data_IF_639535630480
#
_entry.id   IF_639535630480
#
_cell.length_a   1.000
_cell.length_b   1.000
_cell.length_c   1.000
_cell.angle_alpha   90.00
_cell.angle_beta   90.00
_cell.angle_gamma   90.00
#
_symmetry.space_group_name_H-M   'P 1'
#
loop_
_entity.id
_entity.type
_entity.pdbx_description
1 polymer ?
#
# COMPACT_ATOMS: atom_id res chain seq x y z
N UNK A 1 10.79 -1.24 3.74
CA UNK A 1 10.47 -0.29 4.69
C UNK A 1 11.66 1.37 4.55
N UNK A 2 12.61 0.94 3.90
CA UNK A 2 13.88 2.28 4.06
C UNK A 2 12.98 3.46 3.28
N UNK A 3 11.93 3.49 2.04
CA UNK A 3 11.72 4.47 1.48
C UNK A 3 10.57 5.32 1.54
N UNK A 4 9.45 4.29 2.54
CA UNK A 4 8.57 4.92 3.18
C UNK A 4 8.80 5.68 4.53
N UNK A 5 9.74 4.90 5.59
CA UNK A 5 10.34 5.46 6.67
C UNK A 5 11.14 6.89 6.22
N UNK A 6 12.00 6.83 5.15
CA UNK A 6 12.57 8.07 4.58
C UNK A 6 11.49 9.37 4.36
N UNK A 7 10.34 8.62 3.51
CA UNK A 7 9.10 9.94 2.98
C UNK A 7 8.81 10.44 4.90
N UNK A 8 8.40 8.93 5.54
CA UNK A 8 7.95 9.92 6.93
C UNK A 8 8.86 10.82 7.90
N UNK A 9 9.92 10.48 7.62
CA UNK A 9 11.11 11.27 8.33
C UNK A 9 11.10 12.51 7.72
N UNK A 10 11.28 13.16 6.16
CA UNK A 10 11.23 14.50 5.70
C UNK A 10 9.73 14.80 5.75
N UNK A 11 8.85 14.10 5.87
CA UNK A 11 7.25 14.83 6.66
C UNK A 11 7.52 15.76 8.08
N UNK A 12 7.68 14.62 8.69
CA UNK A 12 7.71 15.06 10.04
C UNK A 12 9.09 16.16 10.31
N UNK A 13 10.24 15.90 9.59
CA UNK A 13 10.70 17.53 9.54
C UNK A 13 10.25 18.63 9.37
N UNK A 14 9.66 18.34 8.14
CA UNK A 14 9.17 19.50 7.32
C UNK A 14 7.82 20.41 8.11
N UNK A 15 6.61 19.24 9.15
CA UNK A 15 6.00 19.82 9.74
C UNK A 15 7.09 20.54 11.19
N UNK A 16 7.62 19.69 11.67
CA UNK A 16 8.19 20.84 12.53
C UNK A 16 9.40 21.94 11.84
N UNK A 17 9.36 21.99 10.88
CA UNK A 17 10.62 22.94 10.71
C UNK A 17 9.77 24.32 10.11
N UNK A 18 7.59 24.02 10.01
CA UNK A 18 7.19 24.56 9.86
C UNK A 18 6.40 25.81 11.10
N UNK A 19 6.15 24.68 12.08
CA UNK A 19 5.59 24.83 13.00
C UNK A 19 6.44 25.85 13.87
N UNK A 20 8.24 25.25 14.31
CA UNK A 20 8.92 26.02 14.92
C UNK A 20 9.62 26.83 14.63
N UNK A 21 9.83 26.96 13.72
CA UNK A 21 10.85 27.69 12.64
C UNK A 21 12.39 28.08 13.19
N UNK A 22 12.93 26.95 13.50
CA UNK A 22 14.44 26.38 14.65
C UNK A 22 15.09 27.45 13.74
N UNK A 23 16.00 28.03 14.23
CA UNK A 23 17.53 28.97 14.07
C UNK A 23 18.16 28.49 12.67
N UNK A 24 18.62 27.34 12.85
CA UNK A 24 19.37 26.54 12.25
C UNK A 24 18.49 25.80 10.76
N UNK A 25 17.69 26.08 10.68
CA UNK A 25 16.97 26.21 9.17
C UNK A 25 16.69 27.47 8.65
N UNK A 26 17.23 26.88 7.08
CA UNK A 26 17.13 28.15 6.35
C UNK A 26 15.76 27.37 5.07
N UNK A 27 15.34 28.44 4.72
CA UNK A 27 14.07 28.36 3.44
C UNK A 27 14.29 27.47 2.56
N UNK A 28 15.41 27.65 1.87
CA UNK A 28 16.63 26.57 0.53
C UNK A 28 16.61 25.26 1.47
N UNK A 29 16.33 25.01 2.49
CA UNK A 29 17.08 23.87 2.92
C UNK A 29 15.64 23.07 2.57
N UNK A 30 14.61 23.99 3.75
CA UNK A 30 12.74 23.36 3.37
C UNK A 30 12.58 23.42 2.07
N UNK A 31 12.70 23.99 1.23
CA UNK A 31 12.55 24.12 -0.48
C UNK A 31 13.38 22.34 -0.73
N UNK A 32 14.21 22.09 -0.35
CA UNK A 32 15.38 21.21 -0.96
C UNK A 32 14.62 19.67 -0.25
N UNK A 33 14.00 20.05 1.18
CA UNK A 33 13.29 18.95 1.51
C UNK A 33 12.25 18.64 0.95
N UNK A 34 11.40 19.35 0.49
CA UNK A 34 9.90 19.27 -0.33
C UNK A 34 10.51 18.30 -1.15
N UNK A 35 11.35 18.98 -2.18
CA UNK A 35 11.68 18.26 -3.44
C UNK A 35 12.63 16.98 -3.15
N UNK A 36 13.20 16.57 -2.22
CA UNK A 36 13.22 15.17 -1.92
C UNK A 36 12.47 14.63 -1.11
N UNK A 37 11.71 14.98 -0.51
CA UNK A 37 10.42 14.22 -0.13
C UNK A 37 8.96 13.98 -1.64
N UNK A 38 9.00 15.18 -1.91
CA UNK A 38 8.15 14.55 -3.53
C UNK A 38 8.62 13.43 -4.50
N UNK A 39 10.19 13.52 -4.58
CA UNK A 39 10.97 12.87 -5.03
C UNK A 39 11.29 11.36 -4.59
N UNK A 40 11.14 11.24 -3.25
CA UNK A 40 10.66 9.92 -3.36
C UNK A 40 9.31 9.15 -3.33
N UNK A 41 8.62 10.16 -2.70
CA UNK A 41 6.89 9.72 -2.57
C UNK A 41 6.58 9.54 -4.87
N UNK A 42 6.95 9.83 -4.90
CA UNK A 42 6.97 9.86 -6.57
C UNK A 42 7.15 8.35 -6.76
N UNK A 43 8.74 8.00 -6.21
CA UNK A 43 9.49 6.81 -6.63
C UNK A 43 8.76 5.41 -5.99
N UNK A 44 8.17 6.00 -4.58
CA UNK A 44 7.17 4.83 -3.76
C UNK A 44 6.14 4.32 -5.00
N UNK A 45 5.31 5.34 -5.63
CA UNK A 45 4.23 5.68 -6.17
C UNK A 45 4.46 4.47 -7.39
N UNK A 46 5.55 5.02 -8.09
CA UNK A 46 6.31 4.00 -9.07
C UNK A 46 6.21 2.67 -9.02
N UNK A 47 6.81 2.05 -7.86
CA UNK A 47 7.11 1.11 -7.47
C UNK A 47 5.93 0.23 -6.93
N UNK A 48 5.23 1.16 -6.81
CA UNK A 48 3.59 0.58 -6.15
C UNK A 48 3.39 -0.17 -6.97
N UNK A 49 2.69 1.07 -8.04
CA UNK A 49 2.15 0.62 -9.86
C UNK A 49 2.77 -0.48 -9.93
N UNK A 50 4.07 -0.49 -10.37
CA UNK A 50 4.78 -1.20 -10.88
C UNK A 50 4.53 -3.10 -10.16
N UNK A 51 4.32 -2.88 -9.26
CA UNK A 51 3.94 -4.17 -7.94
C UNK A 51 3.24 -4.75 -8.74
N UNK A 52 1.82 -3.78 -8.44
CA UNK A 52 0.67 -4.31 -8.99
C UNK A 52 0.43 -4.60 -10.00
N UNK A 53 0.98 -4.31 -10.82
CA UNK A 53 0.84 -4.76 -12.85
C UNK A 53 1.70 -6.28 -12.66
N UNK A 54 3.07 -6.25 -12.15
CA UNK A 54 3.33 -7.41 -11.93
C UNK A 54 2.57 -8.44 -11.47
N UNK A 55 1.91 -8.04 -10.20
CA UNK A 55 0.52 -9.52 -9.80
C UNK A 55 -0.43 -9.40 -10.01
N UNK A 56 -0.66 -8.94 -11.44
CA UNK A 56 -1.53 -8.77 -12.43
C UNK A 56 -1.12 -9.97 -13.38
N UNK A 57 0.39 -9.82 -14.06
CA UNK A 57 0.98 -10.58 -14.80
C UNK A 57 1.11 -12.35 -14.43
N UNK A 58 1.21 -12.54 -12.81
CA UNK A 58 1.30 -13.54 -12.58
C UNK A 58 -0.26 -13.67 -12.62
N UNK A 59 -1.54 -13.40 -12.17
CA UNK A 59 -2.65 -14.17 -12.19
C UNK A 59 -2.96 -14.32 -13.95
N UNK A 60 -2.20 -13.51 -14.78
CA UNK A 60 -2.92 -14.39 -15.96
C UNK A 60 -2.03 -14.80 -16.37
N UNK A 61 -0.68 -15.13 -16.05
CA UNK A 61 0.27 -16.52 -16.48
C UNK A 61 -0.36 -17.21 -16.16
N UNK A 62 -0.41 -17.75 -14.44
CA UNK A 62 -1.42 -19.35 -13.86
C UNK A 62 -2.57 -19.37 -14.56
N UNK A 63 -3.77 -18.30 -15.07
CA UNK A 63 -4.45 -18.98 -15.24
C UNK A 63 -4.29 -19.09 -17.11
N UNK A 64 -3.24 -18.28 -18.11
CA UNK A 64 -3.36 -19.08 -19.61
C UNK A 64 -2.96 -20.20 -19.29
N UNK A 65 -1.64 -20.34 -18.57
CA UNK A 65 -0.47 -22.49 -17.98
C UNK A 65 -2.11 -23.12 -17.84
N UNK A 66 -2.75 -22.71 -16.76
CA UNK A 66 -4.08 -23.72 -16.57
C UNK A 66 -4.90 -24.12 -17.86
N UNK A 67 -4.85 -23.55 -18.40
CA UNK A 67 -6.14 -23.51 -19.38
C UNK A 67 -4.98 -24.21 -20.63
N UNK A 68 -3.83 -23.57 -20.84
CA UNK A 68 -2.97 -24.28 -22.27
C UNK A 68 -3.20 -26.06 -21.55
N UNK A 69 -2.64 -26.15 -20.29
CA UNK A 69 -2.25 -27.62 -19.96
C UNK A 69 -3.48 -28.63 -20.04
N UNK A 70 -4.61 -28.41 -19.56
CA UNK A 70 -5.96 -28.35 -19.68
C UNK A 70 -6.32 -28.76 -21.33
N UNK A 71 -6.09 -27.97 -22.15
CA UNK A 71 -6.12 -28.04 -23.29
C UNK A 71 -5.55 -28.96 -24.10
N UNK A 72 -4.06 -29.49 -23.88
CA UNK A 72 -2.86 -30.06 -23.73
C UNK A 72 -3.31 -31.64 -23.69
N UNK A 73 -4.21 -31.75 -22.74
CA UNK A 73 -4.37 -33.10 -21.99
C UNK A 73 -5.87 -33.63 -22.54
N UNK A 74 -6.64 -32.35 -22.74
CA UNK A 74 -7.88 -33.03 -23.83
C UNK A 74 -7.55 -33.13 -25.02
N UNK A 75 -6.59 -32.93 -25.72
CA UNK A 75 -5.79 -32.94 -26.64
C UNK A 75 -5.24 -34.76 -27.02
N UNK A 76 -4.39 -35.05 -25.96
CA UNK A 76 -4.08 -36.05 -26.05
C UNK A 76 -5.36 -37.52 -25.54
N UNK A 77 -6.28 -36.77 -24.89
CA UNK A 77 -7.21 -37.81 -24.58
C UNK A 77 -8.02 -38.06 -25.85
N UNK A 78 -7.94 -37.23 -26.09
CA UNK A 78 -9.28 -36.79 -28.09
C UNK A 78 -8.39 -37.79 -28.77
N UNK A 79 -6.85 -37.98 -28.64
CA UNK A 79 -6.14 -38.57 -30.12
C UNK A 79 -5.81 -39.67 -29.62
N UNK A 80 -5.37 -40.00 -28.35
CA UNK A 80 -4.60 -41.15 -27.86
C UNK A 80 -4.59 -42.43 -27.84
N UNK A 81 -6.26 -42.80 -28.80
CA UNK A 81 -6.73 -44.09 -28.67
C UNK A 81 -7.64 -44.18 -29.93
N UNK A 82 -7.23 -43.21 -31.04
CA UNK A 82 -8.17 -43.10 -31.94
C UNK A 82 -7.01 -43.45 -33.73
N UNK A 83 -7.08 -43.76 -34.43
CA UNK A 83 -7.02 -44.03 -35.84
C UNK A 83 -7.11 -42.56 -36.46
N UNK A 84 -8.04 -42.46 -36.28
CA UNK A 84 -9.04 -41.06 -36.93
C UNK A 84 -9.82 -40.17 -35.71
N UNK A 85 -9.75 -38.22 -35.81
CA UNK A 85 -10.93 -38.00 -34.46
C UNK A 85 -11.18 -36.69 -35.83
N UNK A 86 -12.81 -37.22 -35.50
CA UNK A 86 -13.07 -35.60 -36.44
C UNK A 86 -12.95 -34.20 -36.12
N UNK A 87 -12.62 -33.37 -37.69
CA UNK A 87 -12.24 -31.78 -37.30
C UNK A 87 -12.98 -31.09 -36.64
N UNK A 88 -14.47 -31.31 -36.24
CA UNK A 88 -15.09 -30.54 -35.21
C UNK A 88 -15.03 -30.52 -34.35
N UNK A 89 -14.47 -31.88 -33.77
CA UNK A 89 -13.87 -31.86 -32.25
C UNK A 89 -12.37 -31.26 -31.64
N UNK A 90 -11.34 -32.38 -33.10
CA UNK A 90 -9.62 -31.50 -32.78
C UNK A 90 -9.80 -29.86 -33.27
N UNK A 91 -10.32 -29.10 -34.11
CA UNK A 91 -9.76 -27.60 -34.28
C UNK A 91 -9.91 -27.17 -33.30
N UNK A 92 -11.54 -26.96 -32.55
CA UNK A 92 -11.61 -25.95 -31.64
C UNK A 92 -10.49 -26.10 -30.09
N UNK A 93 -9.97 -27.08 -29.99
CA UNK A 93 -9.14 -27.70 -28.98
C UNK A 93 -7.10 -26.87 -29.46
N UNK A 94 -7.10 -27.40 -30.58
CA UNK A 94 -6.27 -26.72 -31.50
C UNK A 94 -5.97 -25.28 -31.17
N UNK A 95 -7.08 -24.86 -31.30
CA UNK A 95 -7.29 -23.05 -31.01
C UNK A 95 -7.42 -22.94 -30.18
N UNK A 96 -7.94 -23.72 -29.24
CA UNK A 96 -7.76 -22.62 -27.64
C UNK A 96 -6.55 -22.97 -27.16
N UNK A 97 -5.66 -24.15 -27.56
CA UNK A 97 -4.47 -24.44 -27.05
C UNK A 97 -3.79 -23.40 -27.57
N UNK A 98 -3.50 -22.82 -28.95
CA UNK A 98 -2.78 -21.90 -29.50
C UNK A 98 -3.40 -20.55 -29.04
N UNK A 99 -4.45 -19.91 -28.75
CA UNK A 99 -4.90 -18.52 -27.80
C UNK A 99 -3.94 -18.82 -26.99
N UNK A 100 -4.02 -19.67 -25.73
CA UNK A 100 -3.62 -19.66 -24.73
C UNK A 100 -2.21 -19.83 -24.52
N UNK A 101 -1.60 -20.24 -25.68
CA UNK A 101 -0.01 -20.16 -25.79
C UNK A 101 0.37 -18.63 -26.00
N UNK A 102 -0.45 -18.02 -27.29
CA UNK A 102 0.00 -16.96 -27.74
C UNK A 102 -0.64 -15.92 -26.66
N UNK A 103 -1.35 -15.97 -25.58
CA UNK A 103 -1.48 -15.16 -24.29
C UNK A 103 -0.52 -15.15 -23.69
N UNK A 104 0.25 -16.26 -23.09
CA UNK A 104 1.67 -16.43 -22.22
C UNK A 104 2.63 -16.01 -23.17
N UNK A 105 2.78 -16.13 -24.22
CA UNK A 105 3.82 -15.23 -25.04
C UNK A 105 3.88 -13.76 -25.53
N UNK A 106 2.89 -13.33 -25.29
CA UNK A 106 2.65 -11.61 -25.16
C UNK A 106 2.93 -11.48 -23.52
N UNK A 107 1.96 -12.23 -22.56
CA UNK A 107 2.31 -11.61 -21.12
C UNK A 107 3.65 -11.53 -20.88
N UNK A 108 4.72 -12.85 -21.70
CA UNK A 108 6.24 -12.98 -21.23
C UNK A 108 6.57 -11.76 -21.61
N UNK A 109 6.40 -10.80 -22.75
CA UNK A 109 7.13 -9.65 -23.27
C UNK A 109 6.72 -8.91 -22.42
N UNK A 110 5.55 -8.37 -21.87
CA UNK A 110 4.99 -7.16 -20.95
C UNK A 110 5.69 -7.76 -19.74
N UNK A 111 6.02 -9.08 -19.13
CA UNK A 111 6.92 -9.07 -17.87
C UNK A 111 8.17 -8.80 -18.33
N UNK A 112 8.94 -9.23 -19.27
CA UNK A 112 10.37 -8.20 -19.93
C UNK A 112 10.08 -6.99 -20.15
N UNK A 113 9.13 -6.09 -20.42
CA UNK A 113 9.15 -4.64 -20.37
C UNK A 113 8.87 -4.08 -19.33
N UNK A 114 8.29 -4.61 -18.24
CA UNK A 114 8.36 -4.27 -16.63
C UNK A 114 9.40 -4.70 -15.75
N UNK A 115 10.26 -5.59 -16.14
CA UNK A 115 11.66 -6.26 -15.61
C UNK A 115 12.68 -4.99 -16.30
N UNK A 116 12.39 -4.65 -17.01
CA UNK A 116 13.16 -3.40 -17.71
C UNK A 116 12.63 -2.15 -17.48
N UNK A 117 11.83 -1.91 -16.63
CA UNK A 117 11.26 -0.56 -15.97
C UNK A 117 11.32 -1.21 -15.02
N UNK A 118 11.45 -1.72 -14.08
CA UNK A 118 12.31 -2.05 -12.38
C UNK A 118 13.52 -1.33 -12.69
N UNK A 119 14.47 -1.86 -13.82
CA UNK A 119 15.80 -1.91 -13.64
C UNK A 119 16.07 -0.08 -13.94
N UNK A 120 15.48 0.70 -14.78
CA UNK A 120 15.28 1.49 -15.04
C UNK A 120 15.17 2.72 -13.74
N UNK A 121 13.94 1.70 -12.48
CA UNK A 121 13.32 2.23 -11.33
C UNK A 121 14.89 2.71 -10.49
N UNK A 122 15.35 1.51 -10.42
CA UNK A 122 16.69 0.64 -9.45
C UNK A 122 17.55 1.99 -9.85
N UNK A 123 18.01 2.23 -10.93
CA UNK A 123 19.24 3.47 -11.29
C UNK A 123 19.00 4.72 -10.47
N UNK A 124 17.44 5.51 -10.89
CA UNK A 124 16.82 6.31 -9.92
C UNK A 124 16.91 6.22 -8.72
N UNK A 125 16.95 4.76 -7.46
CA UNK A 125 17.14 5.04 -6.60
C UNK A 125 18.66 5.19 -6.12
N UNK A 126 19.34 4.51 -6.71
CA UNK A 126 21.29 4.91 -6.60
C UNK A 126 21.67 6.41 -6.70
N UNK A 127 21.09 7.07 -7.67
CA UNK A 127 21.00 8.53 -7.72
C UNK A 127 20.46 9.20 -6.58
N UNK A 128 20.03 8.84 -6.08
CA UNK A 128 19.56 9.79 -4.66
C UNK A 128 20.01 9.75 -3.37
N UNK A 129 20.67 11.02 -2.89
CA UNK A 129 21.24 11.30 -1.79
C UNK A 129 20.32 12.05 -0.74
N UNK A 130 19.84 11.38 0.18
CA UNK A 130 19.35 12.17 1.69
C UNK A 130 20.09 13.39 2.18
N UNK A 131 19.42 14.24 2.10
CA UNK A 131 20.36 15.17 2.73
C UNK A 131 19.88 15.28 4.48
N UNK A 132 18.43 14.69 4.55
CA UNK A 132 18.05 14.40 5.90
C UNK A 132 18.81 13.06 6.35
N UNK A 133 20.21 13.14 7.44
CA UNK A 133 20.44 12.09 8.05
C UNK A 133 19.45 11.87 9.40
N UNK A 134 18.97 10.29 9.48
CA UNK A 134 18.36 9.70 10.75
C UNK A 134 18.60 10.26 12.15
N UNK A 135 20.20 10.59 11.97
CA UNK A 135 20.28 11.05 13.56
C UNK A 135 21.19 12.30 13.52
N UNK A 136 20.15 12.91 12.60
CA UNK A 136 20.06 14.96 12.67
C UNK A 136 19.75 15.21 13.64
N UNK A 137 19.88 16.35 14.78
CA UNK A 137 19.66 16.95 15.92
C UNK A 137 18.08 17.60 15.48
N UNK A 138 17.82 18.25 14.05
CA UNK A 138 16.59 18.41 13.32
C UNK A 138 14.95 17.13 13.66
N UNK A 139 16.15 15.74 13.14
CA UNK A 139 15.17 14.81 12.92
C UNK A 139 14.73 14.03 14.80
N UNK A 140 15.86 14.44 15.28
CA UNK A 140 15.69 13.73 16.84
C UNK A 140 14.23 15.02 17.71
N UNK A 141 14.94 16.59 17.10
CA UNK A 141 13.35 17.10 17.66
C UNK A 141 12.05 16.73 17.22
N UNK A 142 11.76 16.54 15.96
CA UNK A 142 10.51 16.74 15.17
C UNK A 142 9.74 15.55 15.64
N UNK A 143 10.62 13.98 15.89
CA UNK A 143 10.12 13.23 16.41
C UNK A 143 9.88 13.32 17.72
N UNK A 144 10.30 14.00 19.14
CA UNK A 144 9.77 14.09 19.83
C UNK A 144 8.47 14.87 20.54
N UNK A 145 8.69 15.93 19.34
CA UNK A 145 7.35 17.01 19.28
C UNK A 145 6.24 16.18 18.94
N UNK A 146 6.52 14.81 17.92
CA UNK A 146 5.57 13.94 17.46
C UNK A 146 4.71 12.95 18.67
N UNK A 147 5.73 12.93 19.01
CA UNK A 147 5.17 11.74 20.43
C UNK A 147 4.66 12.95 21.24
N UNK A 148 4.72 14.17 21.50
CA UNK A 148 4.45 15.08 22.93
C UNK A 148 3.15 15.28 22.53
N UNK A 149 2.69 15.71 21.11
CA UNK A 149 1.49 15.86 20.36
C UNK A 149 0.27 14.53 20.59
N UNK A 150 1.03 13.46 20.33
CA UNK A 150 0.07 12.24 20.76
C UNK A 150 -0.08 11.83 21.73
N UNK A 151 0.66 11.98 22.84
CA UNK A 151 0.47 11.61 24.22
C UNK A 151 -0.72 12.98 24.70
N UNK A 152 -0.73 14.28 24.01
CA UNK A 152 -1.62 15.59 24.38
C UNK A 152 -2.93 15.20 23.85
N UNK A 153 -3.43 14.65 22.63
CA UNK A 153 -4.15 14.07 21.99
C UNK A 153 -5.15 12.81 22.51
N UNK A 154 -3.69 11.91 22.93
CA UNK A 154 -4.21 10.37 24.30
C UNK A 154 -5.02 11.12 25.19
N UNK A 155 -4.34 11.80 26.20
CA UNK A 155 -5.06 12.41 27.26
C UNK A 155 -5.76 12.91 27.24
N UNK A 156 -5.88 14.36 25.61
CA UNK A 156 -7.65 15.02 25.54
C UNK A 156 -8.56 13.68 25.13
N UNK A 157 -8.28 12.68 24.58
CA UNK A 157 -9.50 11.75 24.26
C UNK A 157 -9.45 11.10 25.28
N UNK A 158 -9.08 10.65 26.31
CA UNK A 158 -9.40 10.17 27.90
C UNK A 158 -10.44 10.59 28.09
N UNK A 159 -9.58 12.17 28.93
CA UNK A 159 -10.48 13.16 29.74
C UNK A 159 -11.89 13.00 29.04
N UNK A 160 -11.98 13.32 27.47
CA UNK A 160 -13.19 13.67 27.14
C UNK A 160 -14.44 12.74 27.01
N UNK A 161 -13.92 10.90 26.92
CA UNK A 161 -14.67 9.97 27.59
C UNK A 161 -14.67 9.86 28.77
N UNK A 162 -13.89 10.42 29.64
CA UNK A 162 -14.39 10.83 31.05
C UNK A 162 -15.38 11.41 31.96
N UNK A 163 -15.76 12.37 30.74
CA UNK A 163 -16.42 13.92 30.94
C UNK A 163 -17.77 12.88 30.69
N UNK A 164 -18.15 12.25 29.49
CA UNK A 164 -19.61 11.70 28.66
C UNK A 164 -19.68 11.04 29.88
N UNK A 165 -19.21 9.91 30.51
CA UNK A 165 -19.50 8.95 30.98
C UNK A 165 -19.88 9.47 32.73
N UNK A 166 -19.87 11.40 32.90
CA UNK A 166 -19.89 12.05 34.26
C UNK A 166 -21.03 12.12 33.81
N UNK A 167 -21.65 12.81 32.70
CA UNK A 167 -22.90 13.28 32.30
C UNK A 167 -23.79 12.47 32.32
N UNK A 168 -23.89 11.25 32.30
CA UNK A 168 -25.01 10.53 32.03
C UNK A 168 -25.50 9.68 33.58
N UNK A 169 -24.57 10.27 34.84
CA UNK A 169 -24.66 9.63 36.21
C UNK A 169 -25.44 10.92 37.14
N UNK A 170 -25.93 11.97 36.30
CA UNK A 170 -26.74 13.08 37.05
C UNK A 170 -28.43 12.78 36.93
N UNK A 171 -28.18 12.23 38.35
CA UNK A 171 -29.73 12.66 38.97
C UNK A 171 -31.25 12.16 38.84
N UNK A 172 -30.91 10.63 39.39
CA UNK A 172 -32.18 9.84 39.23
C UNK A 172 -32.84 10.48 40.75
N UNK A 173 -34.03 11.85 40.75
CA UNK A 173 -34.84 12.01 41.94
C UNK A 173 -35.48 11.26 41.89
N UNK A 174 -35.66 10.91 42.92
CA UNK A 174 -36.40 9.43 43.76
C UNK A 174 -37.96 10.30 44.53
N UNK A 175 -38.95 9.93 43.88
CA UNK A 175 -39.91 10.47 44.13
C UNK A 175 -40.53 9.99 45.43
N UNK A 176 -41.05 10.65 46.38
CA UNK A 176 -41.34 10.86 47.88
C UNK A 176 -42.72 9.87 47.98
N UNK A 177 -42.63 8.62 48.68
CA UNK A 177 -43.90 7.40 48.85
C UNK A 177 -44.48 8.47 49.98
N UNK A 178 -45.62 8.91 49.79
CA UNK A 178 -46.65 8.98 50.83
C UNK A 178 -47.26 7.93 51.95
N UNK A 179 -47.05 8.15 52.87
CA UNK A 179 -48.14 7.00 53.74
C UNK A 179 -49.42 7.16 53.68
N UNK A 180 -49.86 5.92 53.38
CA UNK A 180 -51.46 5.65 53.18
C UNK A 180 -51.69 5.08 54.70
N UNK A 181 -52.63 5.68 55.42
CA UNK A 181 -53.52 5.65 56.78
C UNK A 181 -53.88 3.87 57.00
N UNK A 182 -53.58 3.45 58.21
CA UNK A 182 -54.55 2.35 58.65
C UNK A 182 -55.87 2.78 58.68
N UNK A 183 -56.91 1.96 58.83
CA UNK A 183 -58.39 1.38 59.21
C UNK A 183 -58.15 0.77 60.68
#
# INVERSE_FOLDING_TARGET
>A
EECQDTCMRYQDTLVYAHIRRPANVTDAMVDRWREELANRRQYLSYLQSLLEDVLLSVQKVEHQRERFLSNIDDLQSLVGGRSSVPKEHVYPKFEGTAEAFMALWWEAKVVKARAATLKTLLSHNEGFHATISPDSAIVTAARAQMSQVADEEENAAALALMSEVGAESGVAHIPDVAEAKED
#
